data_IF_678603849621
#
_entry.id   IF_678603849621
#
_cell.length_a   1.000
_cell.length_b   1.000
_cell.length_c   1.000
_cell.angle_alpha   90.00
_cell.angle_beta   90.00
_cell.angle_gamma   90.00
#
_symmetry.space_group_name_H-M   'P 1'
#
loop_
_entity.id
_entity.type
_entity.pdbx_description
1 polymer ?
#
# COMPACT_ATOMS: atom_id res chain seq x y z
N UNK A 1 3.96 7.67 22.59
CA UNK A 1 4.22 5.96 22.16
C UNK A 1 3.61 5.67 20.72
N UNK A 2 3.34 5.27 20.15
CA UNK A 2 2.36 4.57 18.99
C UNK A 2 1.45 3.32 19.66
N UNK A 3 0.08 3.28 20.28
CA UNK A 3 -0.70 2.72 20.68
C UNK A 3 -1.78 1.66 20.19
N UNK A 4 -1.69 2.76 18.85
CA UNK A 4 -2.85 1.49 18.01
C UNK A 4 -2.25 0.35 17.41
N UNK A 5 -3.69 -0.78 17.37
CA UNK A 5 -3.58 -1.76 16.73
C UNK A 5 -4.60 -1.67 15.71
N UNK A 6 -3.63 -2.03 14.74
CA UNK A 6 -3.82 -2.16 12.88
C UNK A 6 -3.16 -2.75 11.75
N UNK A 7 -3.98 -2.90 11.11
CA UNK A 7 -3.14 -3.67 9.58
C UNK A 7 -2.79 -2.25 8.61
N UNK A 8 -2.20 -2.66 7.77
CA UNK A 8 -2.14 -2.07 6.58
C UNK A 8 -2.03 -3.07 5.72
N UNK A 9 -2.50 -2.72 4.67
CA UNK A 9 -2.16 -3.74 3.40
C UNK A 9 -1.85 -2.77 1.94
N UNK A 10 -0.91 -3.27 1.09
CA UNK A 10 -0.65 -2.79 0.40
C UNK A 10 -0.35 -3.91 -1.02
N UNK A 11 -1.01 -3.52 -1.89
CA UNK A 11 -0.70 -4.50 -3.42
C UNK A 11 -0.63 -3.31 -4.85
N UNK A 12 -0.57 -2.26 -4.10
CA UNK A 12 -0.62 -1.01 -5.54
C UNK A 12 0.88 -1.32 -6.29
N UNK A 13 2.01 -2.27 -5.94
CA UNK A 13 3.09 -2.71 -7.25
C UNK A 13 2.85 -4.43 -7.06
N UNK A 14 4.43 -4.60 -7.30
CA UNK A 14 4.03 -6.20 -7.75
C UNK A 14 4.28 -7.41 -6.44
N UNK A 15 4.06 -6.93 -5.07
CA UNK A 15 4.37 -7.63 -4.45
C UNK A 15 2.36 -7.01 -3.64
N UNK A 16 2.00 -8.31 -2.52
CA UNK A 16 1.55 -8.24 -1.49
C UNK A 16 1.73 -7.92 -0.11
N UNK A 17 2.11 -6.55 0.22
CA UNK A 17 2.13 -6.69 1.80
C UNK A 17 1.13 -6.43 2.83
N UNK A 18 1.50 -7.01 3.80
CA UNK A 18 0.49 -7.00 5.08
C UNK A 18 1.45 -6.51 6.15
N UNK A 19 1.29 -5.55 6.99
CA UNK A 19 2.01 -4.80 7.95
C UNK A 19 0.93 -4.40 9.37
N UNK A 20 1.55 -5.13 10.34
CA UNK A 20 0.28 -4.91 11.66
C UNK A 20 0.94 -4.56 12.56
N UNK A 21 0.37 -3.84 13.74
CA UNK A 21 0.62 -3.53 14.88
C UNK A 21 0.11 -4.13 16.09
N UNK A 22 0.09 -5.12 16.84
CA UNK A 22 -1.04 -5.09 17.74
C UNK A 22 -0.32 -5.48 18.88
N UNK A 23 -0.50 -4.95 20.12
CA UNK A 23 -0.27 -5.29 21.13
C UNK A 23 1.49 -4.67 21.21
N UNK A 24 1.19 -3.58 20.69
CA UNK A 24 3.23 -3.17 20.74
C UNK A 24 3.78 -3.44 19.61
N UNK A 25 3.30 -5.06 19.62
CA UNK A 25 4.42 -5.91 18.57
C UNK A 25 4.28 -5.67 17.25
N UNK A 26 5.08 -5.55 16.64
CA UNK A 26 5.13 -5.34 14.50
C UNK A 26 5.33 -6.51 14.32
N UNK A 27 4.31 -6.84 12.98
CA UNK A 27 4.32 -8.30 11.96
C UNK A 27 4.10 -7.81 10.35
N UNK A 28 4.93 -8.41 10.13
CA UNK A 28 5.27 -8.37 8.63
C UNK A 28 5.21 -8.99 7.50
N UNK A 29 4.84 -9.40 6.50
CA UNK A 29 4.56 -10.18 5.35
C UNK A 29 4.41 -9.80 4.12
N UNK A 30 5.71 -10.43 3.24
CA UNK A 30 5.81 -9.89 2.08
C UNK A 30 5.25 -11.45 0.91
N UNK A 31 4.50 -10.93 -0.09
CA UNK A 31 4.18 -11.84 -0.66
C UNK A 31 4.27 -11.62 -2.13
N UNK A 32 5.28 -12.43 -2.67
CA UNK A 32 6.06 -11.66 -4.35
C UNK A 32 5.05 -12.15 -5.34
N UNK A 33 4.64 -11.69 -5.96
CA UNK A 33 3.35 -12.08 -7.32
C UNK A 33 2.16 -11.70 -6.92
N UNK A 34 1.64 -10.17 -7.11
CA UNK A 34 0.33 -9.92 -7.39
C UNK A 34 -0.74 -10.31 -8.06
N UNK A 35 -0.56 -11.35 -8.72
CA UNK A 35 -1.35 -11.80 -9.51
C UNK A 35 -2.35 -12.91 -8.17
N UNK A 36 -1.66 -13.24 -7.28
CA UNK A 36 -2.49 -13.40 -6.05
C UNK A 36 -3.97 -13.24 -5.05
N UNK A 37 -3.44 -11.38 -6.02
CA UNK A 37 -4.48 -10.46 -5.32
C UNK A 37 -6.08 -11.01 -5.15
N UNK A 38 -6.40 -11.79 -6.10
CA UNK A 38 -8.12 -12.77 -5.79
C UNK A 38 -7.69 -13.57 -4.94
N UNK A 39 -6.77 -13.71 -3.76
CA UNK A 39 -6.51 -14.86 -3.02
C UNK A 39 -6.08 -14.29 -1.57
N UNK A 40 -6.97 -12.71 -1.58
CA UNK A 40 -6.25 -11.62 -0.83
C UNK A 40 -7.22 -11.96 0.65
N UNK A 41 -8.26 -12.63 0.73
CA UNK A 41 -9.18 -12.57 1.92
C UNK A 41 -8.43 -14.11 2.30
N UNK A 42 -8.13 -14.91 1.48
CA UNK A 42 -7.79 -15.92 2.25
C UNK A 42 -6.10 -15.73 2.61
N UNK A 43 -5.44 -15.33 1.68
CA UNK A 43 -3.73 -14.58 2.52
C UNK A 43 -3.65 -13.64 4.00
N UNK A 44 -4.68 -13.05 4.15
CA UNK A 44 -4.70 -12.24 4.94
C UNK A 44 -5.26 -13.23 6.30
N UNK A 45 -6.46 -13.67 6.34
CA UNK A 45 -6.84 -15.00 6.99
C UNK A 45 -5.79 -15.29 7.47
N UNK A 46 -5.11 -16.23 7.48
CA UNK A 46 -3.63 -16.60 7.49
C UNK A 46 -2.73 -16.04 7.90
N UNK A 47 -2.29 -14.78 7.51
CA UNK A 47 -1.21 -13.82 8.22
C UNK A 47 -1.62 -13.45 9.45
N UNK A 48 -3.27 -13.35 10.07
CA UNK A 48 -3.93 -12.78 11.27
C UNK A 48 -3.77 -14.10 12.18
N UNK A 49 -4.04 -15.28 11.26
CA UNK A 49 -3.71 -16.53 12.67
C UNK A 49 -2.47 -16.81 12.61
N UNK A 50 -1.98 -16.97 12.08
CA UNK A 50 -0.73 -17.12 11.93
C UNK A 50 0.42 -16.00 12.76
N UNK A 51 -0.22 -14.96 13.45
CA UNK A 51 0.17 -14.16 14.63
C UNK A 51 -0.65 -14.18 15.18
N UNK A 52 -1.66 -14.81 16.04
CA UNK A 52 -2.59 -14.52 16.72
C UNK A 52 -3.34 -13.39 17.00
N UNK A 53 -3.64 -12.47 15.70
CA UNK A 53 -4.06 -11.03 15.72
C UNK A 53 -5.81 -11.28 15.40
N UNK A 54 -6.26 -10.98 16.88
CA UNK A 54 -7.97 -10.72 16.53
C UNK A 54 -8.29 -9.94 15.89
N UNK A 55 -9.07 -9.45 15.13
CA UNK A 55 -9.59 -7.83 14.78
C UNK A 55 -11.27 -7.98 15.22
N UNK A 56 -11.39 -6.67 16.08
CA UNK A 56 -12.62 -6.00 15.85
C UNK A 56 -12.97 -5.06 16.35
N UNK A 57 -14.00 -4.29 17.16
CA UNK A 57 -14.22 -3.28 16.31
C UNK A 57 -13.45 -1.59 17.12
N UNK A 58 -12.65 -1.96 17.37
CA UNK A 58 -11.04 -0.94 17.82
C UNK A 58 -10.16 -1.30 16.97
N UNK A 59 -9.84 -2.02 16.04
CA UNK A 59 -9.02 -2.63 15.31
C UNK A 59 -8.89 -1.59 13.95
N UNK A 60 -7.86 -0.64 13.41
CA UNK A 60 -8.33 -0.26 12.38
C UNK A 60 -7.54 -0.50 11.46
N UNK A 61 -7.98 -0.74 10.14
CA UNK A 61 -7.76 -1.37 8.85
C UNK A 61 -7.37 -0.48 7.70
N UNK A 62 -5.81 -0.26 7.68
CA UNK A 62 -5.85 0.97 6.15
C UNK A 62 -5.36 0.13 5.22
N UNK A 63 -5.34 0.52 4.41
CA UNK A 63 -5.15 0.48 2.32
C UNK A 63 -4.61 1.11 2.08
N UNK A 64 -3.71 0.92 0.79
CA UNK A 64 -3.14 1.80 0.13
C UNK A 64 -3.89 1.61 -1.04
N UNK A 65 -4.39 3.19 -1.54
CA UNK A 65 -5.15 3.28 -2.42
C UNK A 65 -4.69 3.61 -3.69
N UNK A 66 -3.42 3.45 -3.93
CA UNK A 66 -2.74 3.78 -4.91
C UNK A 66 -1.64 5.41 -5.56
N UNK A 67 -1.77 5.54 -6.38
CA UNK A 67 -1.84 4.97 -7.94
C UNK A 67 -0.71 3.69 -7.64
N UNK A 68 -1.26 2.77 -8.75
CA UNK A 68 -0.75 1.67 -8.74
C UNK A 68 -1.29 0.68 -9.78
N UNK A 69 -1.44 -0.89 -9.42
CA UNK A 69 -1.92 -1.96 -10.20
C UNK A 69 -3.46 -2.20 -9.84
N UNK A 70 -4.48 -1.53 -10.97
CA UNK A 70 -5.76 -1.14 -10.46
C UNK A 70 -6.55 -2.11 -9.92
N UNK A 71 -6.26 -3.26 -10.56
CA UNK A 71 -7.02 -4.72 -10.04
C UNK A 71 -7.12 -5.05 -8.72
N UNK A 72 -5.67 -5.38 -7.76
CA UNK A 72 -5.07 -5.46 -7.16
C UNK A 72 -5.88 -4.77 -5.71
N UNK A 73 -5.52 -3.13 -6.09
CA UNK A 73 -6.26 -2.15 -5.35
C UNK A 73 -7.73 -2.23 -5.37
N UNK A 74 -8.09 -2.49 -6.17
CA UNK A 74 -9.95 -2.92 -6.14
C UNK A 74 -10.17 -4.70 -5.25
N UNK A 75 -9.40 -5.20 -5.30
CA UNK A 75 -9.66 -6.49 -4.78
C UNK A 75 -9.39 -6.72 -3.52
N UNK A 76 -7.91 -5.55 -3.00
CA UNK A 76 -7.81 -5.36 -1.54
C UNK A 76 -9.09 -4.48 -1.22
N UNK A 77 -9.62 -3.82 -1.92
CA UNK A 77 -11.04 -2.82 -1.03
C UNK A 77 -11.78 -3.47 -0.58
N UNK A 78 -12.26 -4.38 -1.55
CA UNK A 78 -13.54 -5.74 -1.52
C UNK A 78 -13.09 -6.16 -0.42
N UNK A 79 -12.21 -6.78 -0.10
CA UNK A 79 -11.58 -7.71 1.22
C UNK A 79 -11.60 -6.79 1.95
N UNK A 80 -11.80 -5.85 2.35
CA UNK A 80 -11.08 -4.95 3.44
C UNK A 80 -12.44 -4.62 3.93
N UNK A 81 -13.62 -4.30 2.75
CA UNK A 81 -15.01 -3.50 3.01
C UNK A 81 -15.66 -4.98 3.65
N UNK A 82 -15.52 -5.69 2.67
CA UNK A 82 -15.85 -7.36 3.71
C UNK A 82 -15.83 -7.79 5.10
N UNK A 83 -14.24 -7.75 5.41
CA UNK A 83 -14.16 -7.95 6.72
C UNK A 83 -14.30 -6.12 7.79
N UNK A 84 -14.26 -5.34 7.14
CA UNK A 84 -14.96 -4.49 7.78
C UNK A 84 -16.71 -4.55 8.51
N UNK A 85 -17.30 -5.48 7.31
CA UNK A 85 -18.80 -5.68 7.63
C UNK A 85 -18.83 -6.84 9.18
N UNK A 86 -17.72 -7.74 8.93
CA UNK A 86 -17.91 -8.61 9.38
C UNK A 86 -17.45 -8.93 11.03
N UNK A 87 -16.22 -7.91 11.06
CA UNK A 87 -15.61 -7.73 12.23
C UNK A 87 -15.98 -6.28 13.56
N UNK A 88 -16.78 -5.36 12.20
CA UNK A 88 -17.23 -3.85 12.61
C UNK A 88 -15.93 -3.78 12.66
N UNK A 89 -14.72 -3.42 12.30
CA UNK A 89 -13.50 -2.82 12.18
C UNK A 89 -13.65 -1.62 11.38
N UNK A 90 -12.85 -0.38 11.68
CA UNK A 90 -12.88 0.73 11.28
C UNK A 90 -11.83 0.91 9.51
N UNK A 91 -12.14 1.30 8.79
CA UNK A 91 -11.30 1.02 7.75
C UNK A 91 -11.13 2.75 7.14
N UNK A 92 -9.90 2.68 6.52
CA UNK A 92 -9.20 3.96 6.26
C UNK A 92 -8.06 3.65 5.25
N UNK A 93 -8.57 4.67 3.87
CA UNK A 93 -7.16 4.80 2.66
C UNK A 93 -6.76 5.31 3.13
N UNK A 94 -4.87 5.53 2.78
CA UNK A 94 -3.49 5.90 2.24
C UNK A 94 -3.37 6.10 0.80
N UNK A 95 -3.01 7.92 0.77
CA UNK A 95 -2.40 7.46 -0.72
C UNK A 95 -0.77 6.94 -0.64
N UNK A 96 -0.29 6.48 -1.73
CA UNK A 96 0.54 5.74 -2.40
C UNK A 96 1.67 6.96 -1.94
N UNK A 97 1.47 8.35 -2.76
CA UNK A 97 2.48 9.35 -2.34
C UNK A 97 2.54 9.67 -1.46
N UNK A 98 1.22 9.63 -0.31
CA UNK A 98 1.94 10.45 1.39
C UNK A 98 2.93 8.75 1.93
N UNK A 99 3.02 7.86 1.51
CA UNK A 99 4.18 6.90 1.55
C UNK A 99 5.40 7.09 1.24
N UNK A 100 5.71 7.42 -0.29
CA UNK A 100 6.28 7.64 -0.70
C UNK A 100 7.09 8.74 -0.13
N UNK A 101 6.50 10.17 0.33
CA UNK A 101 6.61 11.24 0.96
C UNK A 101 7.91 10.60 2.39
N UNK A 102 7.33 9.81 2.78
CA UNK A 102 8.34 9.22 4.23
C UNK A 102 9.22 8.71 3.98
N UNK A 103 9.61 8.38 2.49
CA UNK A 103 11.26 7.43 2.14
C UNK A 103 11.49 8.45 1.46
N UNK A 104 11.38 9.30 0.56
CA UNK A 104 12.19 10.03 0.37
C UNK A 104 12.38 11.62 0.18
N UNK A 105 13.73 12.42 0.10
CA UNK A 105 13.95 13.55 0.06
C UNK A 105 13.25 14.04 -1.58
N UNK A 106 13.51 13.49 -2.66
CA UNK A 106 13.37 13.61 -3.91
C UNK A 106 12.01 13.58 -4.17
N UNK A 107 11.36 14.65 -5.05
CA UNK A 107 9.93 14.91 -5.71
C UNK A 107 10.12 14.01 -6.76
N UNK A 108 10.47 13.57 -7.02
CA UNK A 108 10.20 12.68 -8.28
C UNK A 108 11.04 11.24 -8.42
N UNK A 109 10.31 10.60 -8.58
CA UNK A 109 11.12 9.05 -8.30
C UNK A 109 10.52 7.91 -9.65
N UNK A 110 11.48 7.09 -9.85
CA UNK A 110 11.17 6.01 -10.95
C UNK A 110 11.03 4.94 -10.48
N UNK A 111 9.68 4.25 -10.44
CA UNK A 111 9.78 2.75 -9.77
C UNK A 111 9.28 1.72 -11.50
N UNK A 112 10.26 0.98 -11.13
CA UNK A 112 10.01 -0.29 -12.32
C UNK A 112 8.74 -1.15 -11.76
N UNK A 113 8.00 -1.72 -12.70
CA UNK A 113 6.93 -2.10 -12.66
C UNK A 113 6.15 -2.98 -13.61
N UNK A 114 7.31 -4.42 -13.55
CA UNK A 114 6.98 -5.10 -14.17
C UNK A 114 7.59 -4.84 -15.82
N UNK A 115 6.98 -5.05 -16.53
CA UNK A 115 7.13 -4.12 -18.18
C UNK A 115 7.07 -2.55 -18.47
N UNK A 116 6.51 -2.12 -17.32
CA UNK A 116 6.52 -0.55 -17.37
C UNK A 116 7.01 0.17 -16.76
N UNK A 117 7.15 1.49 -16.50
CA UNK A 117 8.26 2.66 -15.72
C UNK A 117 7.39 3.30 -15.44
N UNK A 118 6.40 3.36 -14.23
CA UNK A 118 5.66 4.70 -13.58
C UNK A 118 7.05 5.53 -12.96
N UNK A 119 6.37 7.00 -13.10
CA UNK A 119 7.15 8.00 -12.75
C UNK A 119 6.32 8.49 -11.74
N UNK A 120 6.53 8.96 -10.40
CA UNK A 120 5.86 9.68 -9.82
C UNK A 120 6.82 11.05 -9.35
N UNK A 121 5.52 12.37 -9.30
CA UNK A 121 5.69 13.55 -8.70
C UNK A 121 5.10 13.67 -7.39
N UNK A 122 5.89 13.37 -6.19
CA UNK A 122 5.16 13.52 -5.21
C UNK A 122 4.46 14.55 -4.79
N UNK A 123 5.15 15.80 -5.42
CA UNK A 123 4.73 16.90 -4.82
C UNK A 123 3.70 17.60 -5.56
N UNK A 124 3.47 17.16 -6.61
CA UNK A 124 2.35 17.50 -7.50
C UNK A 124 1.41 16.32 -7.86
N UNK A 125 1.64 14.62 -6.44
CA UNK A 125 0.71 13.99 -5.93
C UNK A 125 0.18 13.33 -7.40
N UNK A 126 1.21 13.46 -8.60
CA UNK A 126 0.60 12.92 -10.34
C UNK A 126 1.72 11.56 -10.17
N UNK A 127 1.05 10.58 -10.87
CA UNK A 127 2.01 8.97 -11.72
C UNK A 127 1.72 9.13 -12.31
N UNK A 128 2.72 8.59 -13.86
CA UNK A 128 1.95 8.70 -15.21
C UNK A 128 3.29 7.40 -15.13
N UNK A 129 2.21 6.53 -16.07
CA UNK A 129 3.24 5.28 -17.07
C UNK A 129 3.91 5.86 -18.22
N UNK A 130 5.16 5.35 -18.04
CA UNK A 130 6.21 6.08 -18.84
C UNK A 130 5.93 4.47 -20.20
N UNK A 131 5.93 4.77 -21.16
CA UNK A 131 5.71 3.50 -22.46
C UNK A 131 7.06 3.23 -22.89
N UNK A 132 8.22 3.84 -22.31
CA UNK A 132 9.49 3.22 -23.30
C UNK A 132 10.44 2.50 -22.14
N UNK A 133 10.89 1.53 -21.77
CA UNK A 133 11.70 0.88 -20.61
C UNK A 133 12.92 1.65 -21.04
N UNK A 134 13.68 1.53 -22.37
CA UNK A 134 14.69 1.64 -23.45
C UNK A 134 14.94 3.17 -23.33
N UNK A 135 14.21 3.92 -22.87
CA UNK A 135 14.48 5.40 -23.36
C UNK A 135 15.17 5.60 -21.46
N UNK A 136 14.57 5.20 -20.45
CA UNK A 136 15.19 5.17 -19.20
C UNK A 136 16.69 4.06 -18.72
N UNK A 137 17.12 3.84 -19.68
CA UNK A 137 17.93 2.95 -19.59
C UNK A 137 18.87 3.46 -20.54
N UNK A 138 18.77 4.42 -21.30
CA UNK A 138 20.24 5.61 -21.92
C UNK A 138 20.33 6.35 -20.95
N UNK A 139 19.17 6.84 -19.89
CA UNK A 139 19.20 8.26 -19.28
C UNK A 139 19.96 8.11 -18.08
N UNK A 140 20.86 6.69 -17.81
CA UNK A 140 21.38 6.92 -16.31
C UNK A 140 20.34 7.40 -15.04
N UNK A 141 18.99 7.20 -15.43
CA UNK A 141 18.26 7.57 -14.11
C UNK A 141 17.86 6.27 -12.87
N UNK A 142 18.38 6.36 -12.11
CA UNK A 142 18.10 5.01 -10.89
C UNK A 142 17.04 5.59 -10.70
N UNK A 143 16.64 3.53 -10.79
CA UNK A 143 14.75 3.42 -10.48
C UNK A 143 15.11 3.61 -8.78
N UNK A 144 14.10 3.63 -8.01
CA UNK A 144 13.93 3.79 -6.86
C UNK A 144 13.76 2.32 -5.95
N UNK A 145 14.08 1.51 -5.80
CA UNK A 145 13.69 0.71 -4.95
C UNK A 145 12.79 1.20 -3.73
N UNK A 146 11.71 0.73 -4.15
CA UNK A 146 10.41 0.96 -2.92
C UNK A 146 10.43 -0.08 -1.78
N UNK A 147 10.40 0.11 -0.60
CA UNK A 147 11.13 -0.93 0.28
C UNK A 147 9.76 -0.53 1.79
N UNK A 148 8.43 -0.46 1.51
CA UNK A 148 7.63 -0.01 2.44
C UNK A 148 7.94 -0.37 3.86
N UNK A 149 8.76 0.25 4.97
CA UNK A 149 8.49 -0.40 6.43
C UNK A 149 7.09 0.27 6.95
N UNK A 150 7.19 -0.85 8.22
CA UNK A 150 6.05 -0.25 9.26
C UNK A 150 6.00 0.95 9.54
N UNK A 151 7.93 1.63 9.88
CA UNK A 151 7.42 3.05 10.31
C UNK A 151 7.02 3.72 9.29
N UNK A 152 7.10 3.49 8.09
CA UNK A 152 6.59 4.66 7.06
C UNK A 152 5.10 4.65 7.14
N UNK A 153 4.78 3.63 7.58
CA UNK A 153 3.04 3.31 8.13
C UNK A 153 2.56 4.16 9.39
N UNK A 154 2.97 3.96 10.35
CA UNK A 154 2.98 5.20 11.49
C UNK A 154 3.19 5.98 11.18
N UNK A 155 4.23 6.74 10.98
CA UNK A 155 4.54 8.15 10.27
C UNK A 155 3.01 8.81 9.63
N UNK A 156 3.08 8.18 8.70
CA UNK A 156 1.46 8.33 7.88
C UNK A 156 0.63 8.61 8.70
N UNK A 157 0.26 7.78 9.43
CA UNK A 157 -1.28 7.37 10.56
C UNK A 157 -0.76 8.42 11.44
N UNK A 158 0.21 8.52 11.98
CA UNK A 158 0.31 9.91 12.81
C UNK A 158 0.59 10.86 12.80
N UNK A 159 0.67 11.30 11.59
CA UNK A 159 0.86 12.76 10.78
C UNK A 159 -1.13 12.75 10.43
N UNK A 160 -1.45 11.95 10.50
CA UNK A 160 -3.90 11.70 9.96
C UNK A 160 -3.25 11.78 8.51
N UNK A 161 -2.67 11.38 7.63
CA UNK A 161 -2.57 11.25 6.09
C UNK A 161 -3.60 10.07 5.82
N UNK A 162 -5.20 10.07 6.10
CA UNK A 162 -5.71 9.52 5.80
C UNK A 162 -6.92 8.90 5.63
N UNK A 163 -7.90 8.70 4.46
CA UNK A 163 -9.22 8.86 4.02
C UNK A 163 -10.14 7.95 4.48
N UNK A 164 -11.47 8.15 5.03
CA UNK A 164 -12.20 7.60 5.24
C UNK A 164 -13.27 6.97 3.70
N UNK A 165 -12.88 8.32 2.72
CA UNK A 165 -13.24 7.80 1.07
C UNK A 165 -12.38 6.48 0.34
N UNK A 166 -12.52 5.26 0.86
CA UNK A 166 -11.95 4.35 -0.35
C UNK A 166 -11.91 3.96 -1.70
N UNK A 167 -11.81 4.68 -1.89
CA UNK A 167 -11.33 4.96 -3.87
C UNK A 167 -10.43 4.86 -4.29
N UNK A 168 -9.88 3.63 -5.38
CA UNK A 168 -8.38 3.53 -6.24
C UNK A 168 -8.51 4.97 -6.72
N UNK A 169 -6.91 5.58 -6.17
CA UNK A 169 -6.49 6.58 -7.06
C UNK A 169 -5.55 6.06 -8.20
N UNK A 170 -6.32 6.75 -9.27
CA UNK A 170 -5.74 6.37 -10.86
C UNK A 170 -4.07 6.83 -11.16
N UNK A 171 -3.74 6.00 -12.18
CA UNK A 171 -2.37 6.67 -13.17
C UNK A 171 -3.37 7.80 -13.74
N UNK A 172 -2.38 9.00 -13.77
CA UNK A 172 -3.05 10.09 -14.85
C UNK A 172 -2.47 9.28 -16.41
N UNK A 173 -3.66 9.60 -17.10
CA UNK A 173 -3.59 9.41 -18.76
C UNK A 173 -2.39 10.29 -18.93
N UNK A 174 -2.09 9.63 -20.15
CA UNK A 174 -1.24 10.28 -20.87
C UNK A 174 -1.75 11.27 -21.71
#
# INVERSE_FOLDING_TARGET
MFSENFIFIDTALENINFFAVNNKKNYSLKIKNIQKSENLPILLKKFLSSNKIKINNTFNVYINLGPGNLIAIRNAITTVKAFSIIYNCNIFGVSFFDILKQQNTNNKILINFKKIVIGFDIKNKVARKILEPKIVNKSRKKFSNINIKVEDIKSVISLKKFTKKIVPIPLASI
#
